data_IF_604370949420
#
_entry.id   IF_604370949420
#
_cell.length_a   1.000
_cell.length_b   1.000
_cell.length_c   1.000
_cell.angle_alpha   90.00
_cell.angle_beta   90.00
_cell.angle_gamma   90.00
#
_symmetry.space_group_name_H-M   'P 1'
#
loop_
_entity.id
_entity.type
_entity.pdbx_description
1 polymer ?
#
# COMPACT_ATOMS: atom_id res chain seq x y z
N UNK A 1 6.35 20.86 4.56
CA UNK A 1 6.01 20.60 3.38
C UNK A 1 6.79 19.35 2.91
N UNK A 2 8.36 19.59 3.37
CA UNK A 2 9.40 19.07 2.70
C UNK A 2 9.38 17.62 2.11
N UNK A 3 8.82 16.73 3.21
CA UNK A 3 8.20 15.10 3.08
C UNK A 3 7.50 14.78 1.68
N UNK A 4 6.24 16.03 2.09
CA UNK A 4 5.50 15.67 0.86
C UNK A 4 5.67 16.11 -0.66
N UNK A 5 6.65 16.52 -0.49
CA UNK A 5 7.61 17.36 -2.36
C UNK A 5 8.43 16.13 -1.94
N UNK A 6 9.36 16.47 -1.55
CA UNK A 6 10.07 15.34 -1.63
C UNK A 6 9.74 13.43 -2.20
N UNK A 7 8.06 13.30 -1.60
CA UNK A 7 7.28 11.88 -1.82
C UNK A 7 6.88 12.37 -3.36
N UNK A 8 6.58 13.35 -3.72
CA UNK A 8 5.97 13.47 -5.17
C UNK A 8 6.94 13.93 -5.98
N UNK A 9 8.02 14.08 -5.53
CA UNK A 9 9.42 14.09 -7.05
C UNK A 9 10.16 12.34 -6.97
N UNK A 10 9.92 11.69 -5.91
CA UNK A 10 10.27 10.26 -5.89
C UNK A 10 9.14 9.28 -6.80
N UNK A 11 8.27 9.73 -6.65
CA UNK A 11 6.72 9.10 -7.32
C UNK A 11 6.62 9.32 -8.81
N UNK A 12 7.06 10.76 -9.21
CA UNK A 12 7.39 10.82 -10.67
C UNK A 12 8.01 10.18 -11.51
N UNK A 13 9.02 9.21 -10.99
CA UNK A 13 9.89 8.08 -11.43
C UNK A 13 9.29 6.88 -11.68
N UNK A 14 8.09 6.49 -10.99
CA UNK A 14 7.34 5.32 -11.20
C UNK A 14 7.04 5.40 -12.65
N UNK A 15 7.03 4.23 -13.10
CA UNK A 15 6.12 3.63 -14.51
C UNK A 15 4.99 3.75 -14.42
N UNK A 16 4.21 3.29 -13.24
CA UNK A 16 3.23 3.25 -13.39
C UNK A 16 2.34 4.25 -13.34
N UNK A 17 1.18 5.04 -13.23
CA UNK A 17 0.24 6.71 -13.05
C UNK A 17 0.39 6.24 -11.75
N UNK A 18 0.73 7.33 -10.55
CA UNK A 18 0.76 7.62 -9.70
C UNK A 18 0.35 9.16 -8.74
N UNK A 19 -0.57 9.02 -8.00
CA UNK A 19 -1.60 10.30 -7.59
C UNK A 19 -1.30 10.78 -6.30
N UNK A 20 -0.80 11.39 -5.61
CA UNK A 20 -0.45 11.93 -4.43
C UNK A 20 -1.64 12.86 -3.81
N UNK A 21 -2.80 12.61 -3.30
CA UNK A 21 -3.49 13.50 -2.54
C UNK A 21 -3.13 14.57 -1.30
N UNK A 22 -2.40 14.11 -0.89
CA UNK A 22 -2.16 14.51 0.43
C UNK A 22 -1.78 13.89 1.73
N UNK A 23 -1.73 15.18 2.82
CA UNK A 23 -1.90 13.97 4.24
C UNK A 23 -3.44 14.40 4.75
N UNK A 24 -3.82 13.60 5.28
CA UNK A 24 -5.37 13.11 5.92
C UNK A 24 -5.16 14.18 7.18
N UNK A 25 -6.20 14.56 8.37
CA UNK A 25 -6.52 15.32 9.13
C UNK A 25 -5.68 14.46 9.97
N UNK A 26 -5.63 12.96 9.86
CA UNK A 26 -5.37 12.11 11.33
C UNK A 26 -3.43 11.63 10.95
N UNK A 27 -2.69 12.26 10.46
CA UNK A 27 -1.19 12.19 9.93
C UNK A 27 -1.24 11.48 8.72
N UNK A 28 -2.31 10.63 7.76
CA UNK A 28 -1.50 9.72 6.87
C UNK A 28 -1.60 10.24 5.71
N UNK A 29 -0.59 9.72 5.15
CA UNK A 29 -0.58 10.00 3.42
C UNK A 29 -1.40 9.25 2.46
N UNK A 30 -2.31 10.03 1.75
CA UNK A 30 -3.36 8.74 0.43
C UNK A 30 -2.47 8.90 -0.46
N UNK A 31 -2.50 7.86 -1.03
CA UNK A 31 -1.68 7.71 -2.30
C UNK A 31 -2.51 6.24 -3.21
N UNK A 32 -2.95 6.55 -4.46
CA UNK A 32 -3.31 5.79 -5.96
C UNK A 32 -2.03 5.65 -6.62
N UNK A 33 -1.93 4.18 -6.62
CA UNK A 33 -1.00 4.03 -8.09
C UNK A 33 -1.97 2.95 -8.74
N UNK A 34 -1.79 3.05 -10.06
CA UNK A 34 -2.45 2.47 -11.44
C UNK A 34 -2.07 1.04 -11.22
N UNK A 35 -3.07 0.09 -10.75
CA UNK A 35 -2.75 -1.24 -10.83
C UNK A 35 -2.27 -1.94 -12.87
N UNK A 36 -0.71 -2.20 -12.96
CA UNK A 36 -0.25 -2.85 -14.25
C UNK A 36 -0.40 -3.60 -14.40
N UNK A 37 -0.45 -4.51 -13.51
CA UNK A 37 0.16 -6.62 -13.54
C UNK A 37 -0.46 -6.61 -12.31
N UNK A 38 -0.81 -8.53 -12.23
CA UNK A 38 -0.51 -8.96 -11.07
C UNK A 38 -0.10 -8.66 -9.97
N UNK A 39 -0.23 -8.42 -8.79
CA UNK A 39 0.19 -8.39 -7.89
C UNK A 39 1.68 -9.18 -7.63
N UNK A 40 2.71 -8.73 -7.16
CA UNK A 40 3.70 -9.76 -6.91
C UNK A 40 3.21 -10.95 -5.71
N UNK A 41 2.57 -10.22 -5.17
CA UNK A 41 2.23 -11.09 -3.74
C UNK A 41 1.24 -12.20 -3.97
N UNK A 42 0.08 -11.66 -5.05
CA UNK A 42 -1.18 -12.76 -5.72
C UNK A 42 0.14 -13.78 -6.77
N UNK A 43 1.20 -13.85 -6.77
CA UNK A 43 1.73 -14.73 -8.04
C UNK A 43 2.83 -15.66 -6.92
N UNK A 44 3.35 -14.99 -5.93
CA UNK A 44 3.99 -16.24 -4.84
C UNK A 44 3.11 -16.37 -3.78
N UNK A 45 2.82 -16.29 -3.37
CA UNK A 45 1.75 -16.26 -1.96
C UNK A 45 0.51 -17.04 -2.04
N UNK A 46 0.53 -17.93 -1.00
CA UNK A 46 -0.81 -18.59 -1.11
C UNK A 46 -1.63 -17.92 0.35
N UNK A 47 -2.97 -17.83 0.59
CA UNK A 47 -3.71 -18.14 1.90
C UNK A 47 -3.04 -18.54 3.22
N UNK A 48 -2.92 -17.64 4.19
CA UNK A 48 -2.29 -19.14 5.52
C UNK A 48 -3.13 -19.48 5.88
N UNK A 49 -2.93 -21.28 6.23
CA UNK A 49 -4.06 -21.89 6.34
C UNK A 49 -4.44 -22.11 8.15
N UNK A 50 -3.60 -20.90 8.91
CA UNK A 50 -3.64 -20.94 9.91
C UNK A 50 -4.75 -19.80 10.15
N UNK A 51 -4.64 -18.77 9.74
CA UNK A 51 -5.55 -17.36 9.85
C UNK A 51 -6.42 -17.19 8.61
N UNK A 52 -6.48 -17.57 7.55
CA UNK A 52 -6.90 -17.14 6.33
C UNK A 52 -6.89 -15.66 6.18
N UNK A 53 -5.28 -15.51 6.11
CA UNK A 53 -4.78 -13.76 5.62
C UNK A 53 -4.97 -12.94 6.78
N UNK A 54 -5.79 -13.19 7.99
CA UNK A 54 -6.37 -12.31 8.65
C UNK A 54 -4.92 -11.56 9.48
N UNK A 55 -4.24 -12.40 9.70
CA UNK A 55 -2.60 -12.57 10.98
C UNK A 55 -3.40 -12.58 12.10
N UNK A 56 -4.52 -13.06 12.67
CA UNK A 56 -4.87 -12.85 13.73
C UNK A 56 -5.00 -14.41 14.40
N UNK A 57 -4.74 -15.11 15.28
CA UNK A 57 -6.27 -16.20 16.13
C UNK A 57 -7.24 -16.01 16.88
N UNK A 58 -7.84 -16.49 17.11
CA UNK A 58 -8.77 -15.86 17.99
C UNK A 58 -8.20 -16.30 19.46
N UNK A 59 -7.99 -15.48 20.05
CA UNK A 59 -8.23 -15.21 21.60
C UNK A 59 -8.80 -16.13 22.70
N UNK A 60 -8.09 -16.71 23.25
CA UNK A 60 -9.16 -17.56 24.62
C UNK A 60 -10.20 -17.17 25.24
N UNK A 61 -10.98 -15.25 24.70
CA UNK A 61 -11.83 -14.96 25.51
C UNK A 61 -13.14 -15.51 25.34
#
# INVERSE_FOLDING_TARGET
QMVMDELKRILKKDRAKTTVVGMSGLGLVEVTRKKVSRDYLQVFTDECPYCGGTGKKRGAR
#
